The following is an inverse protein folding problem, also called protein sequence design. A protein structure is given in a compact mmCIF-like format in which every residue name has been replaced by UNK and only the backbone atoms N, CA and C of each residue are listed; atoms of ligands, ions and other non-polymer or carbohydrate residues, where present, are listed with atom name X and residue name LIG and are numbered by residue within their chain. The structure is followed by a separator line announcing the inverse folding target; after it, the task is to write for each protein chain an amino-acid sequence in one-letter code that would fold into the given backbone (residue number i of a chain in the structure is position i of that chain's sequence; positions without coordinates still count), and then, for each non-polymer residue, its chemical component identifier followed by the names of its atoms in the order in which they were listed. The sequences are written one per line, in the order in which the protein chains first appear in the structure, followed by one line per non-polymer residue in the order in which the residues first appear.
data_IF_473492168207
#
_entry.id   IF_473492168207
#
_cell.length_a   1.000
_cell.length_b   1.000
_cell.length_c   1.000
_cell.angle_alpha   90.00
_cell.angle_beta   90.00
_cell.angle_gamma   90.00
#
_symmetry.space_group_name_H-M   'P 1'
#
loop_
_entity.id
_entity.type
_entity.pdbx_description
1 polymer ?
#
# COMPACT_ATOMS: atom_id res chain seq x y z
N UNK A 1 -51.43 -19.12 -44.93
CA UNK A 1 -51.15 -20.23 -43.98
C UNK A 1 -49.55 -19.03 -43.57
N UNK A 2 -50.53 -18.33 -42.52
CA UNK A 2 -50.70 -18.17 -41.05
C UNK A 2 -49.53 -18.38 -40.45
N UNK A 3 -48.50 -18.17 -40.02
CA UNK A 3 -48.79 -17.36 -38.37
C UNK A 3 -47.74 -17.25 -37.99
N UNK A 4 -47.68 -15.60 -37.81
CA UNK A 4 -47.27 -15.17 -36.19
C UNK A 4 -45.86 -14.99 -36.18
N UNK A 5 -44.95 -14.58 -36.50
CA UNK A 5 -43.63 -14.33 -36.03
C UNK A 5 -43.73 -13.99 -34.45
N UNK A 6 -43.14 -14.35 -33.49
CA UNK A 6 -43.35 -14.12 -32.06
C UNK A 6 -42.77 -13.57 -31.96
N UNK A 7 -42.66 -12.11 -31.10
CA UNK A 7 -41.99 -11.27 -30.33
C UNK A 7 -42.09 -11.95 -29.31
N UNK A 8 -40.30 -11.90 -29.44
CA UNK A 8 -39.67 -12.17 -28.04
C UNK A 8 -38.50 -11.00 -27.86
N UNK A 9 -39.03 -10.02 -27.15
CA UNK A 9 -37.87 -9.11 -26.46
C UNK A 9 -37.50 -9.75 -25.59
N UNK A 10 -35.99 -10.24 -25.90
CA UNK A 10 -34.84 -10.23 -24.31
C UNK A 10 -34.55 -9.41 -24.11
N UNK A 11 -35.45 -8.96 -23.21
CA UNK A 11 -34.86 -7.80 -22.34
C UNK A 11 -33.91 -8.80 -21.30
N UNK A 12 -32.87 -9.57 -21.53
CA UNK A 12 -31.77 -9.63 -20.38
C UNK A 12 -31.47 -8.47 -19.89
N UNK A 13 -32.05 -8.06 -19.09
CA UNK A 13 -31.78 -6.66 -18.02
C UNK A 13 -29.80 -6.41 -17.67
N UNK A 14 -29.52 -5.99 -18.56
CA UNK A 14 -28.02 -4.87 -18.04
C UNK A 14 -28.67 -4.89 -16.43
N UNK A 15 -27.98 -5.64 -15.73
CA UNK A 15 -28.04 -5.23 -14.40
C UNK A 15 -26.89 -4.28 -14.38
N UNK A 16 -26.60 -3.00 -14.64
CA UNK A 16 -25.44 -2.29 -13.84
C UNK A 16 -25.15 -2.74 -12.57
N UNK A 17 -24.31 -3.67 -11.92
CA UNK A 17 -23.89 -3.99 -10.73
C UNK A 17 -23.25 -2.63 -10.12
N UNK A 18 -24.25 -1.69 -9.52
CA UNK A 18 -24.04 -0.39 -8.67
C UNK A 18 -23.58 -1.28 -7.62
N UNK A 19 -22.10 -2.39 -7.24
CA UNK A 19 -21.97 -2.20 -6.01
C UNK A 19 -21.70 -0.40 -5.76
N UNK A 20 -22.56 0.11 -4.92
CA UNK A 20 -21.91 1.26 -4.41
C UNK A 20 -21.16 0.80 -2.95
N UNK A 21 -19.99 0.31 -2.93
CA UNK A 21 -19.50 -0.25 -1.69
C UNK A 21 -19.25 1.44 -0.83
N UNK A 22 -20.08 1.62 -0.01
CA UNK A 22 -20.20 2.47 1.01
C UNK A 22 -18.38 3.01 1.73
N UNK A 23 -17.78 3.52 0.82
CA UNK A 23 -16.48 3.63 0.94
C UNK A 23 -16.14 4.90 1.94
N UNK A 24 -16.48 4.37 2.88
CA UNK A 24 -15.74 5.39 4.21
C UNK A 24 -14.29 6.61 3.53
N UNK A 25 -14.29 6.98 2.38
CA UNK A 25 -13.10 7.96 1.61
C UNK A 25 -12.48 8.04 3.18
N UNK A 26 -11.35 8.14 2.88
CA UNK A 26 -10.40 8.85 3.89
C UNK A 26 -10.36 9.91 2.48
N UNK A 27 -10.30 11.25 3.84
CA UNK A 27 -10.39 12.93 3.04
C UNK A 27 -8.88 13.57 2.57
N UNK A 28 -8.22 12.52 3.43
CA UNK A 28 -6.60 12.70 3.20
C UNK A 28 -5.44 11.55 3.67
N UNK A 29 -4.56 11.07 3.18
CA UNK A 29 -3.90 10.49 3.30
C UNK A 29 -2.13 11.17 3.63
N UNK A 30 -1.74 9.96 5.21
CA UNK A 30 -0.39 10.30 5.49
C UNK A 30 0.42 10.82 4.46
N UNK A 31 1.49 12.44 4.93
CA UNK A 31 2.37 13.04 4.20
C UNK A 31 3.91 12.51 5.03
N UNK A 32 4.81 11.92 3.83
CA UNK A 32 5.83 11.64 4.24
C UNK A 32 6.67 12.79 4.42
N UNK A 33 7.96 13.13 4.85
CA UNK A 33 8.40 14.65 5.55
C UNK A 33 8.86 14.79 4.15
N UNK A 34 9.10 14.77 2.96
CA UNK A 34 9.83 14.92 1.87
C UNK A 34 8.35 15.53 0.63
N UNK A 35 7.30 14.84 1.11
CA UNK A 35 6.07 15.47 0.04
C UNK A 35 5.91 17.01 0.29
N UNK A 36 5.02 17.53 -0.88
CA UNK A 36 4.56 18.30 -0.47
C UNK A 36 2.62 18.45 -0.56
N UNK A 37 2.83 18.96 1.02
CA UNK A 37 1.36 19.47 0.81
C UNK A 37 0.05 19.98 0.43
N UNK A 38 0.43 19.87 -1.27
CA UNK A 38 -0.35 21.12 -2.01
C UNK A 38 -0.51 19.77 -3.00
N UNK A 39 -0.25 18.11 -3.01
CA UNK A 39 -0.44 17.26 -3.74
C UNK A 39 -2.28 16.98 -2.92
N UNK A 40 -2.53 16.69 -4.18
CA UNK A 40 -3.67 15.51 -4.11
C UNK A 40 -3.85 14.68 -3.17
N UNK A 41 -5.09 14.22 -3.17
CA UNK A 41 -5.32 12.61 -2.66
C UNK A 41 -4.23 11.47 -2.97
N UNK A 42 -4.43 11.31 -4.44
CA UNK A 42 -3.80 10.13 -5.25
C UNK A 42 -1.96 10.27 -4.81
N UNK A 43 -2.16 11.76 -5.25
CA UNK A 43 -0.31 12.55 -5.44
C UNK A 43 0.60 12.18 -4.28
N UNK A 44 0.07 12.42 -3.35
CA UNK A 44 0.34 12.21 -1.96
C UNK A 44 0.27 11.21 -1.32
N UNK A 45 -0.93 9.88 -2.14
CA UNK A 45 -0.40 8.54 -1.45
C UNK A 45 0.65 7.81 -2.40
N UNK A 46 1.16 8.37 -3.83
CA UNK A 46 2.03 7.86 -4.25
C UNK A 46 3.73 8.48 -3.85
N UNK A 47 3.25 9.50 -3.82
CA UNK A 47 4.83 10.11 -3.16
C UNK A 47 5.16 9.96 -1.92
N UNK A 48 3.97 9.42 -0.80
CA UNK A 48 4.13 8.84 0.67
C UNK A 48 4.97 7.49 0.20
N UNK A 49 4.39 6.38 -0.22
CA UNK A 49 4.46 5.38 -1.13
C UNK A 49 6.17 5.06 -1.45
N UNK A 50 6.32 6.00 -2.59
CA UNK A 50 7.95 5.86 -3.12
C UNK A 50 8.77 6.37 -2.18
N UNK A 51 8.79 7.46 -1.13
CA UNK A 51 9.19 7.91 -0.36
C UNK A 51 9.40 6.71 0.84
N UNK A 52 9.02 5.77 1.50
CA UNK A 52 9.13 5.05 2.22
C UNK A 52 9.53 3.55 1.20
N UNK A 53 9.78 3.83 0.11
CA UNK A 53 10.06 2.34 -0.64
C UNK A 53 11.66 2.97 -0.63
N UNK A 54 11.44 4.32 -0.95
CA UNK A 54 13.24 4.80 -1.16
C UNK A 54 13.97 4.63 -0.30
N UNK A 55 13.27 4.94 1.09
CA UNK A 55 13.69 5.26 2.75
C UNK A 55 14.36 3.63 2.67
N UNK A 56 13.37 2.50 2.10
CA UNK A 56 13.80 1.00 2.61
C UNK A 56 14.83 0.62 2.04
N UNK A 57 14.76 0.82 0.86
CA UNK A 57 15.70 0.59 -0.59
C UNK A 57 17.15 0.67 0.26
N UNK A 58 17.15 2.32 0.23
CA UNK A 58 18.68 3.04 0.66
C UNK A 58 19.18 2.44 2.27
N UNK A 59 18.31 1.89 2.95
CA UNK A 59 18.68 1.55 4.71
C UNK A 59 18.69 0.31 4.68
N UNK A 60 18.45 -0.64 3.31
CA UNK A 60 18.66 -1.92 3.48
C UNK A 60 19.90 -2.57 3.43
N UNK A 61 20.32 -3.69 4.37
CA UNK A 61 21.37 -4.31 4.41
C UNK A 61 21.88 -5.36 3.05
N UNK A 62 22.48 -4.92 2.24
CA UNK A 62 22.75 -5.44 0.99
C UNK A 62 23.44 -6.75 1.37
N UNK A 63 24.04 -6.96 2.16
CA UNK A 63 25.39 -8.27 3.03
C UNK A 63 24.72 -9.08 3.45
N UNK A 64 23.56 -9.04 3.69
CA UNK A 64 23.29 -9.83 4.60
C UNK A 64 22.24 -10.57 3.38
N UNK A 65 21.76 -10.07 2.48
CA UNK A 65 20.72 -10.25 1.45
C UNK A 65 22.12 -11.21 0.53
N UNK A 66 23.01 -10.70 0.09
CA UNK A 66 24.01 -11.50 -0.69
C UNK A 66 24.46 -13.03 0.44
N UNK A 67 25.14 -12.78 1.58
CA UNK A 67 25.33 -13.74 2.36
C UNK A 67 24.03 -14.76 2.36
N UNK A 68 22.34 -14.43 2.35
CA UNK A 68 21.83 -15.30 2.28
C UNK A 68 21.25 -16.24 1.37
N UNK A 69 21.90 -15.42 -0.03
CA UNK A 69 21.39 -15.54 -1.24
C UNK A 69 21.98 -15.61 -2.31
N UNK A 70 23.11 -16.37 -1.94
CA UNK A 70 24.65 -16.42 -3.12
C UNK A 70 24.61 -16.72 -4.34
N UNK A 71 23.30 -17.43 -4.59
CA UNK A 71 22.81 -17.74 -5.88
C UNK A 71 22.08 -16.82 -6.93
N UNK A 72 21.28 -15.78 -5.66
CA UNK A 72 20.32 -14.85 -6.28
C UNK A 72 20.94 -13.59 -6.56
N UNK A 73 20.09 -12.85 -7.30
CA UNK A 73 20.33 -11.48 -7.51
C UNK A 73 19.14 -10.43 -6.97
N UNK A 74 17.95 -10.64 -6.17
CA UNK A 74 17.12 -10.44 -5.66
C UNK A 74 15.97 -11.15 -4.23
N UNK A 75 15.34 -10.48 -3.64
CA UNK A 75 14.76 -11.06 -2.92
C UNK A 75 13.60 -10.51 -2.23
N UNK A 76 12.45 -10.86 -2.72
CA UNK A 76 11.18 -10.61 -2.26
C UNK A 76 10.76 -10.67 -0.63
N UNK A 77 9.87 -9.37 -0.25
CA UNK A 77 9.63 -9.45 0.98
C UNK A 77 8.05 -8.34 1.04
N UNK A 78 6.85 -8.60 1.66
CA UNK A 78 5.66 -8.07 2.22
C UNK A 78 6.05 -7.15 3.16
N UNK A 79 5.88 -6.35 3.46
CA UNK A 79 5.65 -5.30 4.91
C UNK A 79 4.46 -4.78 4.48
N UNK A 80 3.70 -4.91 5.80
CA UNK A 80 2.75 -4.22 6.26
C UNK A 80 2.63 -3.95 7.68
N UNK A 81 1.83 -2.36 7.74
CA UNK A 81 2.11 -1.88 9.37
C UNK A 81 0.97 -0.65 8.75
N UNK A 82 0.69 -0.12 10.25
CA UNK A 82 -0.04 1.31 10.07
C UNK A 82 0.66 2.37 10.72
N UNK A 83 0.28 3.54 9.78
CA UNK A 83 0.40 4.60 10.21
C UNK A 83 -0.60 4.83 11.26
N UNK A 84 -0.38 5.74 12.91
CA UNK A 84 -1.34 6.22 13.62
C UNK A 84 -1.46 7.42 13.62
N UNK A 85 -2.22 7.82 14.30
CA UNK A 85 -3.28 9.13 14.50
C UNK A 85 -2.08 10.68 14.66
N UNK A 86 -0.88 9.88 15.31
CA UNK A 86 0.48 10.92 15.45
C UNK A 86 1.32 10.77 14.31
N UNK A 87 0.97 10.17 13.33
CA UNK A 87 2.06 9.57 12.33
C UNK A 87 3.37 8.53 12.33
N UNK A 88 3.29 8.14 13.51
CA UNK A 88 4.33 6.87 13.38
C UNK A 88 3.75 5.52 13.34
N UNK A 89 4.42 4.62 13.09
CA UNK A 89 4.49 3.26 12.54
C UNK A 89 3.85 2.01 13.72
N UNK A 90 3.17 1.63 13.55
CA UNK A 90 2.75 0.52 14.47
C UNK A 90 2.37 -0.63 13.56
N UNK A 91 1.63 -1.60 14.71
CA UNK A 91 1.08 -3.27 13.94
C UNK A 91 2.50 -3.92 12.58
N UNK A 92 3.53 -3.46 12.66
CA UNK A 92 4.41 -3.80 11.75
C UNK A 92 4.58 -5.37 11.46
N UNK A 93 4.09 -6.20 10.50
CA UNK A 93 4.45 -7.39 10.09
C UNK A 93 5.04 -7.72 8.79
N UNK A 94 6.16 -8.25 9.09
CA UNK A 94 6.51 -8.76 7.43
C UNK A 94 6.26 -10.24 6.71
N UNK A 95 6.88 -10.41 5.35
CA UNK A 95 6.67 -12.03 5.01
C UNK A 95 7.94 -12.12 4.33
N UNK A 96 8.38 -12.83 4.09
CA UNK A 96 9.33 -13.19 3.32
C UNK A 96 10.39 -14.52 2.77
N UNK A 97 10.87 -15.22 2.08
CA UNK A 97 11.41 -16.26 2.07
C UNK A 97 12.53 -17.04 2.83
N UNK A 98 13.23 -15.41 4.06
CA UNK A 98 14.24 -15.96 4.64
C UNK A 98 13.54 -14.87 5.90
N UNK A 99 13.40 -15.64 7.14
CA UNK A 99 13.07 -15.10 8.24
C UNK A 99 13.91 -13.85 8.33
N UNK A 100 15.46 -13.83 8.38
CA UNK A 100 16.25 -13.09 8.59
C UNK A 100 15.78 -11.54 7.62
N UNK A 101 15.37 -11.76 6.73
CA UNK A 101 14.68 -10.56 5.28
C UNK A 101 13.51 -9.89 6.15
N UNK A 102 12.51 -11.02 6.83
CA UNK A 102 11.49 -10.20 7.01
C UNK A 102 11.87 -9.45 8.38
N UNK A 103 12.86 -9.88 9.69
CA UNK A 103 13.45 -9.21 10.21
C UNK A 103 14.21 -7.92 9.84
N UNK A 104 14.79 -7.63 9.02
CA UNK A 104 15.64 -6.72 8.30
C UNK A 104 13.82 -5.95 7.97
N UNK A 105 13.61 -6.33 7.50
CA UNK A 105 12.46 -5.46 7.07
C UNK A 105 11.63 -4.84 7.87
N UNK A 106 11.02 -5.38 9.12
CA UNK A 106 10.36 -4.99 10.20
C UNK A 106 11.31 -3.93 10.76
N UNK A 107 13.09 -3.55 11.05
CA UNK A 107 13.35 -2.98 11.91
C UNK A 107 13.66 -1.61 11.01
N UNK A 108 13.39 -1.64 9.58
CA UNK A 108 13.28 -0.62 8.68
C UNK A 108 12.53 0.38 8.89
N UNK A 109 11.29 -0.57 9.08
CA UNK A 109 9.73 0.02 9.08
C UNK A 109 9.52 0.90 10.57
N UNK A 110 10.42 -0.07 11.47
CA UNK A 110 10.61 0.67 13.13
C UNK A 110 11.22 2.06 13.15
N UNK A 111 12.18 2.21 11.86
CA UNK A 111 13.15 3.17 11.85
C UNK A 111 12.54 4.18 10.55
N UNK A 112 11.42 3.97 10.07
CA UNK A 112 10.80 5.25 9.40
C UNK A 112 10.73 6.52 10.26
N UNK A 113 11.25 7.73 9.89
CA UNK A 113 10.89 8.67 10.18
C UNK A 113 9.57 9.12 10.51
N UNK A 114 8.87 9.78 11.49
CA UNK A 114 7.45 9.90 11.94
C UNK A 114 6.79 11.53 10.77
N UNK A 115 5.75 10.96 10.35
CA UNK A 115 5.13 11.51 8.86
C UNK A 115 4.73 13.07 9.35
N UNK A 116 5.18 13.64 8.51
CA UNK A 116 4.81 15.44 8.77
C UNK A 116 3.35 15.32 9.07
N UNK A 117 2.47 14.85 8.43
CA UNK A 117 1.02 15.08 8.57
C UNK A 117 0.03 13.29 8.68
N UNK A 118 -0.82 12.82 9.89
CA UNK A 118 -1.45 11.61 9.86
C UNK A 118 -2.40 11.86 8.63
N UNK A 119 -3.39 10.98 8.46
CA UNK A 119 -4.21 10.69 7.75
C UNK A 119 -5.31 11.23 8.34
N UNK A 120 -6.18 12.09 7.30
CA UNK A 120 -7.64 12.40 8.31
C UNK A 120 -9.28 11.98 7.47
N UNK A 121 -9.81 11.92 8.51
CA UNK A 121 -11.42 11.62 8.16
C UNK A 121 -12.38 12.45 8.99
N UNK A 122 -13.21 13.49 7.90
CA UNK A 122 -13.77 14.38 8.38
C UNK A 122 -13.23 14.81 9.67
N UNK A 123 -12.14 15.48 9.18
CA UNK A 123 -10.94 16.44 9.83
C UNK A 123 -10.48 16.08 10.85
N UNK A 124 -10.85 14.83 11.38
CA UNK A 124 -10.09 13.85 12.56
C UNK A 124 -9.03 13.02 11.96
N UNK A 125 -7.85 12.98 12.81
CA UNK A 125 -6.85 11.81 12.65
C UNK A 125 -7.34 10.74 12.83
N UNK A 126 -6.79 9.95 11.72
CA UNK A 126 -7.31 8.77 11.45
C UNK A 126 -6.07 7.66 11.44
N UNK A 127 -5.85 6.27 11.57
CA UNK A 127 -5.16 5.58 11.14
C UNK A 127 -5.25 4.81 9.61
N UNK A 128 -4.06 4.70 9.61
CA UNK A 128 -3.88 4.42 7.62
C UNK A 128 -2.65 3.16 8.04
N UNK A 129 -3.65 1.96 7.53
CA UNK A 129 -2.69 0.56 7.31
C UNK A 129 -2.03 0.85 5.55
N UNK A 130 -0.64 0.18 5.37
CA UNK A 130 0.14 0.40 4.57
C UNK A 130 0.36 -1.27 4.24
N UNK A 131 0.71 -2.00 2.94
CA UNK A 131 0.71 -2.87 2.34
C UNK A 131 1.82 -2.68 1.14
N UNK A 132 2.91 -3.29 1.63
CA UNK A 132 4.29 -2.91 0.03
C UNK A 132 4.73 -4.01 -0.01
N UNK A 133 4.57 -4.48 -1.19
CA UNK A 133 5.31 -6.14 -1.37
C UNK A 133 6.94 -5.15 -2.24
N UNK A 134 7.83 -5.42 -2.06
CA UNK A 134 9.19 -4.81 -2.21
C UNK A 134 10.10 -6.53 -3.07
N UNK A 135 10.62 -5.82 -3.83
CA UNK A 135 11.90 -6.59 -4.14
C UNK A 135 13.27 -5.76 -4.31
N UNK A 136 14.09 -6.49 -3.64
CA UNK A 136 15.50 -5.95 -3.49
C UNK A 136 16.44 -6.75 -4.38
N UNK A 137 17.32 -6.06 -5.37
CA UNK A 137 18.25 -6.24 -6.21
C UNK A 137 19.46 -6.00 -6.07
N UNK A 138 20.77 -7.16 -5.55
CA UNK A 138 21.80 -7.26 -4.84
C UNK A 138 22.46 -7.71 -6.04
#
# INVERSE_FOLDING_TARGET
MNNTFFLIAFFLGLSPFSQTEKINKIDSYPIYRSCSEKLDYQGTKICTKEKIIDFIKLSFNYELADKLFPLDKSTQFLVEFTIDEKGKTKNITAKAHKKEIAAEAIKLVKRLPKMKKPGYLNGKPVEVPFRILMTIYF
#
